data_IF_755800937773
#
_entry.id   IF_755800937773
#
_cell.length_a   1.000
_cell.length_b   1.000
_cell.length_c   1.000
_cell.angle_alpha   90.00
_cell.angle_beta   90.00
_cell.angle_gamma   90.00
#
_symmetry.space_group_name_H-M   'P 1'
#
loop_
_entity.id
_entity.type
_entity.pdbx_description
1 polymer ?
#
# COMPACT_ATOMS: atom_id res chain seq x y z
N UNK A 1 5.08 -11.86 43.63
CA UNK A 1 3.51 -12.42 44.19
C UNK A 1 3.11 -10.66 44.36
N UNK A 2 2.48 -10.67 43.42
CA UNK A 2 1.56 -8.82 43.24
C UNK A 2 0.30 -8.73 44.11
N UNK A 3 0.72 -8.63 45.51
CA UNK A 3 -0.28 -7.90 46.25
C UNK A 3 -0.80 -6.98 45.58
N UNK A 4 -2.56 -6.46 45.44
CA UNK A 4 -3.03 -5.89 44.74
C UNK A 4 -3.62 -4.54 46.01
N UNK A 5 -2.86 -3.59 45.90
CA UNK A 5 -3.34 -2.61 46.45
C UNK A 5 -4.64 -1.99 46.42
N UNK A 6 -5.08 -2.67 47.55
CA UNK A 6 -6.91 -2.43 47.62
C UNK A 6 -6.98 -0.94 47.88
N UNK A 7 -6.46 -0.43 48.47
CA UNK A 7 -6.68 1.62 48.46
C UNK A 7 -6.71 2.41 47.45
N UNK A 8 -6.04 1.63 46.30
CA UNK A 8 -5.66 1.74 44.48
C UNK A 8 -6.76 1.33 44.09
N UNK A 9 -7.34 0.47 43.99
CA UNK A 9 -9.10 -0.65 43.96
C UNK A 9 -9.64 0.51 44.21
N UNK A 10 -10.08 0.58 45.53
CA UNK A 10 -11.18 1.18 46.20
C UNK A 10 -11.26 2.85 45.40
N UNK A 11 -10.29 3.08 45.07
CA UNK A 11 -9.65 4.55 44.50
C UNK A 11 -10.09 4.77 43.21
N UNK A 12 -9.93 3.73 42.29
CA UNK A 12 -10.44 3.68 41.28
C UNK A 12 -11.86 3.15 40.87
N UNK A 13 -12.57 2.48 41.88
CA UNK A 13 -13.90 1.88 42.22
C UNK A 13 -14.51 3.61 42.34
N UNK A 14 -14.22 4.49 43.19
CA UNK A 14 -14.54 5.46 43.93
C UNK A 14 -14.80 6.81 42.48
N UNK A 15 -13.55 6.84 41.61
CA UNK A 15 -13.59 7.80 40.39
C UNK A 15 -14.15 6.76 39.34
N UNK A 16 -14.33 5.52 39.46
CA UNK A 16 -15.84 5.35 38.42
C UNK A 16 -16.72 5.91 38.22
N UNK A 17 -17.11 5.62 39.82
CA UNK A 17 -18.62 6.08 40.42
C UNK A 17 -18.97 8.18 40.19
N UNK A 18 -17.94 8.73 40.28
CA UNK A 18 -17.84 9.65 40.55
C UNK A 18 -18.11 10.41 39.27
N UNK A 19 -17.38 9.98 38.18
CA UNK A 19 -18.18 10.01 36.22
C UNK A 19 -19.31 9.50 36.38
N UNK A 20 -20.36 9.14 36.93
CA UNK A 20 -21.96 8.73 36.94
C UNK A 20 -22.40 9.63 37.63
N UNK A 21 -22.08 10.63 38.94
CA UNK A 21 -23.24 11.29 39.37
C UNK A 21 -22.94 13.05 38.72
N UNK A 22 -23.28 13.56 38.78
CA UNK A 22 -23.84 15.35 37.89
C UNK A 22 -24.21 15.66 39.55
N UNK A 23 -23.95 17.08 39.59
CA UNK A 23 -23.63 17.75 41.01
C UNK A 23 -24.77 18.25 41.52
N UNK A 24 -25.47 17.41 42.57
CA UNK A 24 -26.83 18.14 43.42
C UNK A 24 -25.66 18.26 45.02
N UNK A 25 -25.44 19.85 44.79
CA UNK A 25 -25.12 19.90 46.55
C UNK A 25 -25.90 19.49 48.04
N UNK A 26 -25.28 19.07 49.14
CA UNK A 26 -25.62 19.44 50.21
C UNK A 26 -24.52 19.42 51.21
N UNK A 27 -24.31 20.50 52.16
CA UNK A 27 -23.29 20.96 52.67
C UNK A 27 -23.95 20.36 54.20
N UNK A 28 -23.84 19.36 55.00
CA UNK A 28 -24.34 18.66 55.93
C UNK A 28 -22.53 19.36 57.30
N UNK A 29 -22.95 20.20 57.53
CA UNK A 29 -22.09 21.11 58.64
C UNK A 29 -22.50 20.03 60.12
N UNK A 30 -21.24 19.34 60.60
CA UNK A 30 -21.06 18.15 61.94
C UNK A 30 -19.55 18.25 62.55
N UNK A 31 -19.76 19.62 62.61
CA UNK A 31 -18.40 19.87 63.93
C UNK A 31 -18.98 19.42 65.16
N UNK A 32 -19.33 18.63 66.01
CA UNK A 32 -19.47 18.16 67.47
C UNK A 32 -18.32 17.64 67.80
N UNK A 33 -17.16 18.26 68.41
CA UNK A 33 -16.07 18.18 69.01
C UNK A 33 -16.68 17.18 70.07
N UNK A 34 -16.40 15.86 70.50
CA UNK A 34 -16.87 15.34 71.84
C UNK A 34 -15.24 14.79 72.10
N UNK A 35 -15.20 15.36 73.14
CA UNK A 35 -13.88 15.43 74.31
C UNK A 35 -13.64 13.92 74.57
N UNK A 36 -12.36 13.47 74.49
CA UNK A 36 -11.70 12.50 75.33
C UNK A 36 -12.24 10.64 75.54
N UNK A 37 -11.14 10.38 73.94
CA UNK A 37 -10.01 9.33 74.51
C UNK A 37 -9.44 9.57 73.45
N UNK A 38 -8.15 9.92 74.02
CA UNK A 38 -6.72 10.49 73.86
C UNK A 38 -5.89 8.73 72.91
N UNK A 39 -6.30 8.59 71.93
CA UNK A 39 -5.68 7.58 71.29
C UNK A 39 -5.34 8.04 69.52
N UNK A 40 -4.08 7.80 69.19
CA UNK A 40 -4.12 8.16 68.25
C UNK A 40 -4.43 7.29 67.01
N UNK A 41 -5.23 8.12 65.83
CA UNK A 41 -6.11 7.48 64.69
C UNK A 41 -4.51 6.82 63.96
N UNK A 42 -4.61 5.92 63.79
CA UNK A 42 -3.96 4.77 62.70
C UNK A 42 -4.54 4.48 61.40
N UNK A 43 -3.78 4.26 60.21
CA UNK A 43 -3.98 3.51 59.46
C UNK A 43 -3.40 2.14 59.01
N UNK A 44 -4.39 1.32 59.27
CA UNK A 44 -3.66 -0.34 58.72
C UNK A 44 -3.69 -0.43 57.48
N UNK A 45 -2.43 -0.44 56.88
CA UNK A 45 -1.90 -0.87 55.35
C UNK A 45 -2.53 -2.16 54.96
N UNK A 46 -2.67 -3.06 55.44
CA UNK A 46 -3.20 -4.19 55.12
C UNK A 46 -4.37 -4.41 54.87
N UNK A 47 -5.50 -4.24 55.37
CA UNK A 47 -6.98 -4.25 55.87
C UNK A 47 -7.32 -2.71 54.41
N UNK A 48 -6.58 -1.48 54.49
CA UNK A 48 -7.16 0.02 54.12
C UNK A 48 -8.29 0.42 54.54
N UNK A 49 -8.18 0.78 55.85
CA UNK A 49 -8.90 1.23 57.40
C UNK A 49 -8.46 2.28 58.42
N UNK A 50 -9.36 2.85 58.65
CA UNK A 50 -8.87 3.80 59.77
C UNK A 50 -8.89 2.86 61.27
N UNK A 51 -8.03 3.01 62.27
CA UNK A 51 -8.49 2.31 63.28
C UNK A 51 -7.39 2.90 64.64
N UNK A 52 -8.03 2.85 66.07
CA UNK A 52 -7.46 3.02 67.25
C UNK A 52 -6.65 2.25 67.71
N UNK A 53 -5.76 2.64 68.33
CA UNK A 53 -4.71 1.50 68.83
C UNK A 53 -5.08 0.31 69.57
N UNK A 54 -6.46 0.38 69.79
CA UNK A 54 -6.92 -0.82 71.31
C UNK A 54 -8.13 -2.12 70.20
N UNK A 55 -8.25 -1.98 68.89
CA UNK A 55 -8.75 -2.64 68.43
C UNK A 55 -7.99 -4.08 67.72
N UNK A 56 -8.64 -5.36 68.44
CA UNK A 56 -8.10 -6.47 68.97
C UNK A 56 -7.90 -7.40 67.10
N UNK A 57 -9.05 -6.62 66.40
CA UNK A 57 -8.72 -7.06 64.78
C UNK A 57 -7.55 -7.11 64.26
N UNK A 58 -6.70 -5.51 64.75
CA UNK A 58 -5.86 -4.98 64.07
C UNK A 58 -4.57 -5.79 64.30
N UNK A 59 -4.56 -6.89 64.83
CA UNK A 59 -2.96 -7.07 65.91
C UNK A 59 -2.13 -8.03 64.77
N UNK A 60 -0.86 -7.38 65.13
CA UNK A 60 0.02 -8.28 63.83
C UNK A 60 -0.28 -7.11 62.22
N UNK A 61 -1.20 -6.16 62.17
CA UNK A 61 -0.96 -5.29 61.21
C UNK A 61 -0.29 -4.23 61.16
N UNK A 62 0.50 -4.09 59.64
CA UNK A 62 0.81 -2.59 59.74
C UNK A 62 0.10 -1.45 60.08
N UNK A 63 0.27 -1.03 60.60
CA UNK A 63 -0.58 0.63 61.32
C UNK A 63 0.38 1.52 60.95
N UNK A 64 0.34 2.80 60.23
CA UNK A 64 0.88 4.12 60.42
C UNK A 64 -0.02 4.93 60.98
N UNK A 65 0.47 6.11 61.67
CA UNK A 65 0.45 7.15 61.78
C UNK A 65 -0.60 8.17 60.65
N UNK A 66 -1.87 7.99 61.17
CA UNK A 66 -2.35 9.01 59.75
C UNK A 66 -2.05 9.59 59.22
N UNK A 67 -1.11 10.93 59.67
CA UNK A 67 0.10 11.81 58.66
C UNK A 67 0.66 11.17 58.06
N UNK A 68 1.20 10.51 58.55
CA UNK A 68 1.89 9.34 57.78
C UNK A 68 1.96 8.55 56.55
N UNK A 69 0.46 7.80 57.02
CA UNK A 69 -0.15 7.22 55.75
C UNK A 69 -0.66 7.96 54.73
N UNK A 70 -1.28 9.37 55.25
CA UNK A 70 -1.55 10.15 53.96
C UNK A 70 -0.35 10.20 53.12
N UNK A 71 1.12 10.76 53.48
CA UNK A 71 2.15 11.44 53.28
C UNK A 71 2.76 9.98 52.44
N UNK A 72 2.82 8.65 52.87
CA UNK A 72 2.94 7.54 52.13
C UNK A 72 2.67 6.92 50.89
N UNK A 73 0.76 6.93 51.03
CA UNK A 73 0.08 6.73 49.49
C UNK A 73 0.10 8.05 48.48
N UNK A 74 -0.10 9.43 49.35
CA UNK A 74 0.37 10.43 48.48
C UNK A 74 1.49 10.14 47.43
N UNK A 75 2.86 10.27 47.80
CA UNK A 75 3.85 9.73 47.23
C UNK A 75 3.66 8.10 46.21
N UNK A 76 3.13 6.98 47.01
CA UNK A 76 2.77 6.39 46.08
C UNK A 76 1.66 6.84 44.84
N UNK A 77 0.79 7.29 45.06
CA UNK A 77 -0.40 7.50 44.19
C UNK A 77 0.49 8.71 42.89
N UNK A 78 1.82 9.70 43.23
CA UNK A 78 1.91 10.66 42.62
C UNK A 78 2.90 9.92 41.87
N UNK A 79 3.75 8.81 42.64
CA UNK A 79 4.73 8.07 41.48
C UNK A 79 3.82 7.56 40.48
N UNK A 80 3.03 6.54 40.70
CA UNK A 80 1.93 6.35 39.72
C UNK A 80 1.26 7.30 39.08
N UNK A 81 0.90 7.97 39.13
CA UNK A 81 0.99 9.23 38.29
C UNK A 81 1.65 9.65 36.95
N UNK A 82 2.99 10.01 37.78
CA UNK A 82 3.56 10.28 36.87
C UNK A 82 4.33 8.84 35.72
N UNK A 83 4.13 7.69 35.82
CA UNK A 83 4.38 6.20 35.48
C UNK A 83 2.99 6.31 34.33
N UNK A 84 2.28 6.55 34.93
CA UNK A 84 1.28 6.67 33.65
C UNK A 84 1.05 7.92 32.49
N UNK A 85 1.43 8.71 32.81
CA UNK A 85 1.56 10.23 32.34
C UNK A 85 2.46 10.26 31.62
N UNK A 86 3.83 9.45 31.52
CA UNK A 86 4.63 9.11 30.65
C UNK A 86 4.50 7.97 30.03
N UNK A 87 3.89 6.66 30.18
CA UNK A 87 3.14 5.64 29.69
C UNK A 87 2.34 6.18 28.23
N UNK A 88 1.24 7.34 28.37
CA UNK A 88 0.00 7.51 27.67
C UNK A 88 1.09 8.72 26.92
N UNK A 89 2.21 9.44 27.12
CA UNK A 89 2.96 10.11 26.24
C UNK A 89 3.76 8.91 25.04
N UNK A 90 4.54 8.03 25.75
CA UNK A 90 4.81 7.09 25.04
C UNK A 90 3.83 6.57 23.74
N UNK A 91 2.80 6.10 24.31
CA UNK A 91 1.86 5.47 23.34
C UNK A 91 1.48 6.83 22.51
N UNK A 92 1.17 7.88 22.82
CA UNK A 92 0.76 8.58 21.86
C UNK A 92 1.99 9.23 20.60
N UNK A 93 2.80 9.10 20.96
CA UNK A 93 3.95 9.00 19.94
C UNK A 93 4.03 7.93 19.00
N UNK A 94 4.17 7.05 19.53
CA UNK A 94 3.51 5.66 18.58
C UNK A 94 2.20 5.88 17.70
N UNK A 95 1.21 6.55 18.27
CA UNK A 95 0.15 6.76 17.46
C UNK A 95 0.18 7.60 16.01
N UNK A 96 0.98 8.71 17.25
CA UNK A 96 1.34 9.59 15.69
C UNK A 96 1.81 8.89 14.60
N UNK A 97 2.96 8.32 15.22
CA UNK A 97 3.67 7.50 14.06
C UNK A 97 3.20 6.60 13.02
N UNK A 98 2.33 5.86 13.69
CA UNK A 98 1.33 5.05 13.14
C UNK A 98 -0.18 5.68 12.06
N UNK A 99 -0.28 6.55 12.50
CA UNK A 99 -1.12 7.56 11.81
C UNK A 99 -0.68 7.96 10.22
N UNK A 100 0.84 8.36 10.24
CA UNK A 100 1.74 8.89 9.26
C UNK A 100 2.10 7.23 8.24
N UNK A 101 1.16 5.98 8.50
CA UNK A 101 1.87 5.19 7.76
C UNK A 101 0.55 4.77 6.53
N UNK A 102 -0.82 4.99 6.96
CA UNK A 102 -1.78 4.29 5.78
C UNK A 102 -1.34 5.64 4.37
N UNK A 103 -1.14 6.83 4.32
CA UNK A 103 -0.71 7.97 3.45
C UNK A 103 0.16 7.14 2.94
N UNK A 104 1.70 7.26 3.36
CA UNK A 104 2.53 6.57 3.07
C UNK A 104 2.72 5.26 2.23
N UNK A 105 1.65 4.02 2.51
CA UNK A 105 1.45 3.01 2.28
C UNK A 105 0.25 3.11 0.46
N UNK A 106 -0.23 4.24 0.72
CA UNK A 106 -1.31 4.50 -0.35
C UNK A 106 -0.88 5.32 -1.37
N UNK A 107 0.39 6.25 -1.23
CA UNK A 107 1.24 6.65 -2.14
C UNK A 107 2.22 5.85 -2.69
N UNK A 108 2.68 4.93 -2.29
CA UNK A 108 3.70 3.94 -2.53
C UNK A 108 2.29 2.56 -3.63
N UNK A 109 1.63 2.34 -2.76
CA UNK A 109 0.71 1.63 -3.66
C UNK A 109 0.16 2.29 -5.65
N UNK A 110 0.28 3.67 -5.03
CA UNK A 110 -0.36 4.39 -6.54
C UNK A 110 0.82 4.66 -7.33
N UNK A 111 2.25 4.57 -6.42
CA UNK A 111 3.77 5.02 -7.51
C UNK A 111 3.43 3.75 -8.26
N UNK A 112 3.62 2.09 -7.37
CA UNK A 112 3.69 1.39 -8.53
C UNK A 112 2.33 0.79 -9.14
N UNK A 113 1.73 1.06 -9.11
CA UNK A 113 0.16 0.75 -9.95
C UNK A 113 0.33 1.82 -10.99
N UNK A 114 1.07 3.23 -11.22
CA UNK A 114 1.29 4.13 -11.99
C UNK A 114 2.72 3.75 -13.14
N UNK A 115 3.80 3.32 -12.48
CA UNK A 115 5.01 2.11 -12.88
C UNK A 115 4.66 1.92 -13.63
N UNK A 116 3.88 0.46 -13.33
CA UNK A 116 3.54 -0.81 -13.88
C UNK A 116 2.86 -0.61 -14.89
N UNK A 117 2.18 0.47 -14.94
CA UNK A 117 0.86 1.04 -16.18
C UNK A 117 1.76 1.53 -17.30
N UNK A 118 2.58 2.29 -17.01
CA UNK A 118 3.39 2.81 -17.69
C UNK A 118 4.86 1.72 -18.89
N UNK A 119 5.04 1.08 -17.97
CA UNK A 119 5.91 0.00 -18.46
C UNK A 119 5.44 -0.93 -19.23
N UNK A 120 4.25 -1.18 -18.89
CA UNK A 120 3.30 -2.13 -20.13
C UNK A 120 2.16 -1.44 -21.12
N UNK A 121 2.17 -0.04 -21.19
CA UNK A 121 1.91 1.04 -22.41
C UNK A 121 3.58 1.14 -23.55
N UNK A 122 4.31 1.19 -22.58
CA UNK A 122 5.50 1.21 -23.49
C UNK A 122 5.76 0.07 -24.03
N UNK A 123 6.08 -1.11 -23.57
CA UNK A 123 5.74 -2.55 -24.18
C UNK A 123 5.38 -2.63 -25.18
N UNK A 124 3.93 -2.43 -25.13
CA UNK A 124 2.71 -2.04 -26.04
C UNK A 124 2.83 -1.75 -27.47
N UNK A 125 3.37 -0.24 -27.05
CA UNK A 125 4.24 0.47 -28.24
C UNK A 125 5.01 0.05 -28.81
N UNK A 126 6.07 -0.42 -28.37
CA UNK A 126 6.98 -0.78 -28.60
C UNK A 126 7.03 -2.17 -29.81
N UNK A 127 5.47 -2.98 -29.32
CA UNK A 127 5.59 -4.14 -30.07
C UNK A 127 4.41 -3.75 -30.99
N UNK A 128 3.67 -2.85 -31.35
CA UNK A 128 2.63 -2.32 -32.39
C UNK A 128 3.99 -1.34 -33.37
N UNK A 129 4.91 -1.24 -32.67
CA UNK A 129 5.75 -0.68 -33.76
C UNK A 129 6.34 -1.41 -34.68
N UNK A 130 7.16 -2.68 -34.03
CA UNK A 130 7.97 -3.86 -34.51
C UNK A 130 6.71 -4.80 -35.30
N UNK A 131 5.58 -4.93 -34.95
CA UNK A 131 4.52 -5.44 -35.66
C UNK A 131 4.37 -4.37 -37.03
N UNK A 132 4.50 -3.45 -37.29
CA UNK A 132 3.88 -2.41 -38.20
C UNK A 132 5.06 -2.67 -38.89
N UNK A 133 6.71 -3.09 -38.28
CA UNK A 133 7.59 -2.68 -39.25
C UNK A 133 8.10 -4.02 -40.02
N UNK A 134 7.69 -5.03 -39.11
CA UNK A 134 7.31 -6.48 -40.17
C UNK A 134 6.34 -6.50 -40.95
N UNK A 135 5.16 -6.16 -40.76
CA UNK A 135 4.61 -5.71 -41.95
C UNK A 135 4.55 -5.04 -43.18
N UNK A 136 5.34 -3.89 -43.05
CA UNK A 136 5.55 -2.87 -43.65
C UNK A 136 7.07 -3.66 -44.64
N UNK A 137 8.01 -4.26 -44.28
CA UNK A 137 9.01 -5.23 -44.96
C UNK A 137 7.95 -6.65 -45.72
N UNK A 138 7.11 -7.25 -45.50
CA UNK A 138 6.51 -8.02 -46.08
C UNK A 138 5.62 -7.66 -47.36
N UNK A 139 5.12 -6.42 -47.16
CA UNK A 139 4.39 -6.09 -47.93
C UNK A 139 5.67 -4.91 -49.01
N UNK A 140 7.01 -4.61 -48.78
CA UNK A 140 7.89 -4.67 -49.55
C UNK A 140 8.76 -5.50 -50.81
N UNK A 141 8.07 -6.69 -49.75
CA UNK A 141 8.98 -8.06 -50.71
C UNK A 141 7.90 -8.52 -51.11
N UNK A 142 6.58 -8.61 -51.15
CA UNK A 142 5.37 -8.99 -52.32
C UNK A 142 5.68 -7.83 -53.35
N UNK A 143 5.79 -6.74 -53.15
CA UNK A 143 5.86 -5.66 -54.53
C UNK A 143 6.93 -5.95 -54.82
N UNK A 144 8.47 -6.36 -54.56
CA UNK A 144 9.40 -6.67 -55.55
C UNK A 144 9.19 -7.85 -56.11
N UNK A 145 8.84 -8.69 -55.49
CA UNK A 145 8.22 -10.10 -55.77
C UNK A 145 7.23 -9.86 -57.41
N UNK A 146 6.36 -9.20 -57.02
CA UNK A 146 4.75 -8.88 -58.38
C UNK A 146 5.87 -8.20 -59.40
N UNK A 147 6.82 -7.21 -58.85
CA UNK A 147 7.36 -6.25 -60.15
C UNK A 147 8.29 -7.37 -60.80
N UNK A 148 8.86 -8.20 -60.36
CA UNK A 148 10.01 -9.05 -60.98
C UNK A 148 8.94 -9.92 -62.02
N UNK A 149 8.44 -10.32 -61.24
CA UNK A 149 6.88 -11.31 -62.15
C UNK A 149 6.64 -10.62 -63.14
N UNK A 150 6.55 -9.25 -63.13
CA UNK A 150 5.56 -8.55 -64.71
C UNK A 150 6.68 -7.98 -65.46
N UNK A 151 7.55 -8.01 -64.52
CA UNK A 151 9.22 -7.65 -66.00
C UNK A 151 9.33 -8.96 -66.70
N UNK A 152 9.36 -9.87 -65.83
CA UNK A 152 9.61 -11.34 -66.97
C UNK A 152 8.73 -11.18 -67.51
N UNK A 153 7.37 -11.37 -67.73
CA UNK A 153 6.21 -11.64 -68.59
C UNK A 153 6.39 -10.86 -69.53
N UNK A 154 6.50 -9.13 -69.32
CA UNK A 154 6.84 -8.18 -70.26
C UNK A 154 7.84 -8.72 -71.51
N UNK A 155 8.59 -9.25 -70.57
CA UNK A 155 9.89 -9.83 -71.55
C UNK A 155 9.71 -10.72 -72.55
N UNK A 156 8.97 -11.93 -71.99
CA UNK A 156 8.61 -13.04 -72.52
C UNK A 156 7.25 -12.85 -73.81
N UNK A 157 6.35 -11.82 -73.21
CA UNK A 157 5.60 -11.16 -74.19
C UNK A 157 6.21 -10.53 -75.86
N UNK A 158 7.34 -10.11 -75.11
CA UNK A 158 8.18 -9.79 -76.21
C UNK A 158 9.09 -10.20 -77.59
N UNK A 159 9.64 -11.19 -76.70
CA UNK A 159 10.50 -12.35 -77.23
C UNK A 159 9.08 -13.34 -78.16
N UNK A 160 7.63 -13.53 -77.50
CA UNK A 160 6.96 -13.80 -78.44
C UNK A 160 6.73 -13.21 -80.07
N UNK A 161 6.52 -11.97 -79.82
CA UNK A 161 6.01 -10.63 -80.64
C UNK A 161 7.11 -11.08 -81.65
N UNK A 162 8.43 -11.34 -80.77
CA UNK A 162 9.88 -10.46 -81.91
C UNK A 162 9.71 -12.53 -82.92
N UNK A 163 9.33 -13.75 -82.29
CA UNK A 163 9.13 -14.97 -82.79
C UNK A 163 8.11 -14.78 -83.86
N UNK A 164 6.54 -14.51 -83.28
CA UNK A 164 5.58 -14.23 -84.41
C UNK A 164 6.08 -13.43 -85.56
N UNK A 165 7.01 -12.06 -85.40
CA UNK A 165 7.39 -11.54 -86.63
C UNK A 165 8.29 -12.15 -87.29
N UNK A 166 9.21 -12.95 -86.93
CA UNK A 166 10.21 -13.58 -87.55
C UNK A 166 9.25 -14.89 -88.66
N UNK A 167 9.00 -15.64 -88.01
CA UNK A 167 7.77 -16.62 -87.94
C UNK A 167 7.08 -15.53 -89.70
N UNK A 168 6.64 -14.61 -89.53
CA UNK A 168 5.66 -14.34 -90.63
C UNK A 168 6.55 -13.43 -91.51
N UNK A 169 7.92 -13.01 -91.43
CA UNK A 169 8.48 -12.75 -92.54
C UNK A 169 9.23 -14.29 -93.19
N UNK A 170 9.07 -15.36 -92.07
CA UNK A 170 9.68 -16.44 -93.15
C UNK A 170 8.25 -17.31 -93.67
N UNK A 171 7.19 -16.93 -93.43
CA UNK A 171 5.93 -17.70 -94.72
C UNK A 171 5.99 -16.45 -95.58
N UNK A 172 6.11 -15.22 -95.60
CA UNK A 172 5.81 -13.95 -96.79
C UNK A 172 6.73 -14.81 -97.54
N UNK A 173 8.13 -14.72 -97.37
CA UNK A 173 9.24 -15.17 -98.78
C UNK A 173 8.56 -16.69 -98.66
N UNK A 174 8.49 -17.79 -97.81
CA UNK A 174 7.57 -18.90 -98.68
C UNK A 174 6.97 -18.81 -99.38
N UNK A 175 5.93 -17.82 -99.65
CA UNK A 175 4.78 -17.58 -100.34
C UNK A 175 5.44 -16.71 -101.58
N UNK A 176 6.74 -16.62 -101.54
CA UNK A 176 6.96 -15.72 -102.76
C UNK A 176 7.40 -16.99 -103.98
N UNK A 177 6.53 -16.74 -105.02
CA UNK A 177 6.87 -17.49 -106.79
C UNK A 177 7.42 -17.62 -107.19
N UNK A 178 8.14 -18.75 -108.61
CA UNK A 178 9.67 -19.48 -108.55
C UNK A 178 10.41 -18.80 -108.98
N UNK A 179 10.83 -17.46 -108.88
CA UNK A 179 12.06 -17.00 -109.20
C UNK A 179 13.26 -17.28 -108.41
N UNK A 180 13.94 -17.97 -108.23
CA UNK A 180 15.32 -18.20 -107.66
C UNK A 180 16.38 -17.23 -107.27
N UNK A 181 16.56 -16.22 -108.02
CA UNK A 181 17.16 -15.48 -107.73
C UNK A 181 16.44 -14.31 -106.80
N UNK A 182 15.58 -14.28 -107.07
CA UNK A 182 14.54 -13.11 -105.85
C UNK A 182 14.76 -13.88 -104.43
N UNK A 183 14.13 -15.29 -104.73
CA UNK A 183 14.25 -16.14 -103.65
C UNK A 183 15.23 -16.11 -102.89
N UNK A 184 16.67 -16.10 -103.16
CA UNK A 184 17.91 -16.43 -102.27
C UNK A 184 18.78 -14.74 -102.16
N UNK A 185 18.10 -14.06 -102.54
CA UNK A 185 18.68 -12.31 -102.35
C UNK A 185 18.52 -11.83 -101.04
N UNK A 186 19.66 -11.88 -100.33
CA UNK A 186 19.88 -11.69 -98.63
C UNK A 186 19.35 -12.43 -97.82
N UNK A 187 19.45 -13.95 -97.90
CA UNK A 187 19.45 -15.22 -97.39
C UNK A 187 19.86 -15.52 -95.93
N UNK A 188 21.00 -14.92 -95.49
CA UNK A 188 22.20 -14.98 -94.90
C UNK A 188 21.39 -14.45 -93.64
#
# INVERSE_FOLDING_TARGET
KYTPNRVLGQLAGKAQVSLLVQPGGEETNGDEDDEEMQGDKLFCTDDGCLVRALQPDHWGHQCLPLAEAVEHFKGILTASQTQLESKIQAERSVEEQRSQKPPEITAQRLHLEQNVSAQITELHQWLQEKESALIREIQREEKLLLSELDRNQRNSQEQIRTANEQIAKIQARLAMAPDSDSFLKDIK
#
